data_IF_658100249421
#
_entry.id   IF_658100249421
#
_cell.length_a   1.000
_cell.length_b   1.000
_cell.length_c   1.000
_cell.angle_alpha   90.00
_cell.angle_beta   90.00
_cell.angle_gamma   90.00
#
_symmetry.space_group_name_H-M   'P 1'
#
loop_
_entity.id
_entity.type
_entity.pdbx_description
1 polymer ?
#
# COMPACT_ATOMS: atom_id res chain seq x y z
N UNK A 1 37.28 9.66 -0.33
CA UNK A 1 37.64 10.12 0.70
C UNK A 1 36.98 8.78 1.05
N UNK A 2 37.95 7.49 1.99
CA UNK A 2 37.24 6.86 3.07
C UNK A 2 37.14 7.47 4.24
N UNK A 3 35.36 7.64 5.16
CA UNK A 3 35.52 8.34 6.24
C UNK A 3 36.18 7.38 7.36
N UNK A 4 37.00 7.31 7.89
CA UNK A 4 37.72 6.39 8.93
C UNK A 4 36.59 6.51 10.13
N UNK A 5 35.71 5.80 10.47
CA UNK A 5 34.95 5.36 11.38
C UNK A 5 35.37 5.08 13.03
N UNK A 6 35.04 5.74 13.97
CA UNK A 6 35.35 5.80 14.98
C UNK A 6 35.55 4.32 16.06
N UNK A 7 36.03 4.01 16.96
CA UNK A 7 36.47 2.46 16.93
C UNK A 7 34.77 2.53 17.92
N UNK A 8 34.15 3.41 18.38
CA UNK A 8 32.61 3.37 18.99
C UNK A 8 31.62 2.45 17.56
N UNK A 9 32.20 2.48 16.37
CA UNK A 9 31.44 1.98 14.91
C UNK A 9 32.03 0.58 15.09
N UNK A 10 32.61 -0.33 15.72
CA UNK A 10 32.70 -1.11 15.38
C UNK A 10 31.72 -1.94 15.97
N UNK A 11 31.33 -1.42 17.75
CA UNK A 11 30.63 -2.09 18.14
C UNK A 11 28.97 -2.26 17.99
N UNK A 12 28.81 -0.53 17.42
CA UNK A 12 27.47 -0.58 16.53
C UNK A 12 27.29 -1.05 15.05
N UNK A 13 28.44 -1.66 14.43
CA UNK A 13 27.99 -2.36 13.29
C UNK A 13 27.71 -4.10 13.86
N UNK A 14 28.05 -4.31 15.29
CA UNK A 14 27.88 -5.41 15.67
C UNK A 14 26.36 -5.55 16.60
N UNK A 15 25.86 -4.14 16.27
CA UNK A 15 24.20 -3.95 17.09
C UNK A 15 23.48 -3.54 15.18
N UNK A 16 24.06 -3.67 14.71
CA UNK A 16 23.29 -2.94 13.42
C UNK A 16 23.61 -1.65 12.99
N UNK A 17 23.08 -0.62 12.17
CA UNK A 17 23.46 0.11 11.33
C UNK A 17 22.95 1.15 12.51
N UNK A 18 24.17 2.89 12.51
CA UNK A 18 23.04 3.51 13.21
C UNK A 18 22.45 4.93 12.24
N UNK A 19 21.47 4.82 13.46
CA UNK A 19 19.95 6.06 12.60
C UNK A 19 19.97 6.95 11.43
N UNK A 20 21.59 7.23 11.16
CA UNK A 20 21.89 7.89 10.06
C UNK A 20 22.20 7.43 8.75
N UNK A 21 22.45 5.88 9.20
CA UNK A 21 22.98 4.88 8.08
C UNK A 21 21.60 4.67 7.83
N UNK A 22 20.85 4.30 8.25
CA UNK A 22 19.38 3.34 8.29
C UNK A 22 18.84 4.69 7.48
N UNK A 23 18.20 6.05 7.82
CA UNK A 23 17.76 6.40 7.38
C UNK A 23 18.35 7.48 5.72
N UNK A 24 19.39 7.05 5.39
CA UNK A 24 20.18 7.15 3.85
C UNK A 24 19.89 5.73 3.18
N UNK A 25 19.48 4.47 3.89
CA UNK A 25 19.28 3.09 3.36
C UNK A 25 17.68 2.56 3.42
N UNK A 26 17.07 3.61 4.04
CA UNK A 26 15.19 3.47 4.04
C UNK A 26 14.91 4.38 3.12
N UNK A 27 15.68 4.60 2.22
CA UNK A 27 14.93 5.32 1.43
C UNK A 27 14.68 4.47 -0.26
N UNK A 28 15.47 4.03 -0.30
CA UNK A 28 16.29 3.20 -1.98
C UNK A 28 15.93 1.38 -1.61
N UNK A 29 15.68 0.43 -0.60
CA UNK A 29 16.54 -0.53 -0.53
C UNK A 29 15.31 -1.08 0.67
N UNK A 30 15.00 -2.34 0.35
CA UNK A 30 14.25 -2.90 1.81
C UNK A 30 14.80 -3.53 3.01
N UNK A 31 14.00 -3.53 3.91
CA UNK A 31 14.76 -2.84 4.86
C UNK A 31 13.96 -4.05 6.09
N UNK A 32 14.98 -4.54 7.05
CA UNK A 32 14.46 -5.40 8.11
C UNK A 32 14.43 -4.16 9.40
N UNK A 33 13.36 -4.39 10.40
CA UNK A 33 13.34 -3.79 11.90
C UNK A 33 14.79 -4.59 12.86
N UNK A 34 15.58 -3.94 13.15
CA UNK A 34 16.64 -4.20 14.56
C UNK A 34 16.22 -3.43 15.85
N UNK A 35 15.50 -3.94 16.88
CA UNK A 35 14.83 -3.48 17.68
C UNK A 35 13.92 -1.72 16.90
N UNK A 36 14.31 -0.56 17.09
CA UNK A 36 13.57 0.36 16.85
C UNK A 36 14.46 0.99 15.51
N UNK A 37 15.36 -0.35 15.13
CA UNK A 37 16.32 0.48 13.41
C UNK A 37 15.72 -0.11 12.99
N UNK A 38 15.58 0.65 11.77
CA UNK A 38 15.61 0.11 10.09
C UNK A 38 17.11 -0.51 9.78
N UNK A 39 17.29 -1.65 8.78
CA UNK A 39 18.71 -2.16 8.44
C UNK A 39 17.91 -2.90 7.68
N UNK A 40 18.98 -2.34 6.25
CA UNK A 40 19.52 -3.60 4.59
C UNK A 40 19.10 -4.80 5.00
N UNK A 41 18.01 -5.77 4.64
CA UNK A 41 17.89 -7.31 4.76
C UNK A 41 19.41 -8.04 5.26
N UNK A 42 20.28 -7.90 3.84
CA UNK A 42 21.35 -8.35 4.08
C UNK A 42 21.95 -7.98 5.01
N UNK A 43 22.58 -6.59 5.50
CA UNK A 43 22.97 -6.78 7.09
C UNK A 43 22.49 -6.84 7.68
N UNK A 44 21.25 -6.85 8.07
CA UNK A 44 20.14 -7.62 8.94
C UNK A 44 20.37 -9.19 9.48
N UNK A 45 20.80 -9.67 8.41
CA UNK A 45 21.12 -11.24 8.39
C UNK A 45 23.00 -11.01 8.55
N UNK A 46 23.50 -10.57 8.62
CA UNK A 46 25.04 -10.56 9.21
C UNK A 46 24.98 -10.43 10.73
N UNK A 47 24.20 -9.22 10.80
CA UNK A 47 24.71 -8.61 12.20
C UNK A 47 23.88 -9.35 13.21
N UNK A 48 22.53 -10.46 12.47
CA UNK A 48 21.86 -11.76 13.35
C UNK A 48 23.13 -12.44 14.06
N UNK A 49 23.83 -12.93 12.70
CA UNK A 49 24.55 -13.99 13.02
C UNK A 49 26.15 -13.64 13.66
N UNK A 50 26.48 -12.42 13.46
CA UNK A 50 27.49 -12.12 14.89
C UNK A 50 26.69 -11.64 15.87
N UNK A 51 25.85 -11.36 15.98
CA UNK A 51 25.37 -10.27 17.46
C UNK A 51 24.62 -12.13 17.99
N UNK A 52 24.32 -13.03 17.75
CA UNK A 52 23.77 -13.79 17.54
C UNK A 52 25.53 -15.14 18.35
N UNK A 53 26.14 -14.70 18.15
CA UNK A 53 27.18 -15.27 19.18
C UNK A 53 27.95 -14.37 20.21
N UNK A 54 27.42 -13.22 20.68
CA UNK A 54 27.51 -12.68 21.70
C UNK A 54 26.27 -13.02 22.85
N UNK A 55 25.30 -13.06 22.31
CA UNK A 55 23.81 -13.38 22.97
C UNK A 55 24.03 -14.89 23.77
N UNK A 56 23.92 -15.19 25.38
CA UNK A 56 23.12 -16.24 25.83
C UNK A 56 22.24 -17.20 24.68
N UNK A 57 22.33 -18.47 24.26
CA UNK A 57 21.35 -19.10 23.72
C UNK A 57 19.69 -18.75 23.70
N UNK A 58 19.32 -18.78 24.98
CA UNK A 58 18.02 -18.09 25.30
C UNK A 58 18.07 -16.61 25.09
N UNK A 59 18.93 -15.52 25.39
CA UNK A 59 18.11 -14.01 25.00
C UNK A 59 18.61 -14.20 23.30
N UNK A 60 19.10 -15.45 22.55
CA UNK A 60 19.47 -15.53 21.00
C UNK A 60 18.13 -16.07 20.60
N UNK A 61 17.46 -16.86 21.24
CA UNK A 61 16.16 -17.28 20.97
C UNK A 61 14.77 -16.26 21.61
N UNK A 62 15.10 -15.66 22.02
CA UNK A 62 13.98 -14.56 22.31
C UNK A 62 14.49 -12.99 21.71
N UNK A 63 15.59 -12.79 20.99
CA UNK A 63 15.80 -11.73 19.80
C UNK A 63 15.02 -12.21 18.98
N UNK A 64 15.83 -13.62 18.46
CA UNK A 64 15.10 -14.20 17.27
C UNK A 64 13.21 -14.15 16.61
N UNK A 65 13.01 -14.73 18.33
CA UNK A 65 11.34 -15.05 18.37
C UNK A 65 10.98 -13.28 18.46
N UNK A 66 11.51 -12.44 19.05
CA UNK A 66 10.99 -10.87 18.92
C UNK A 66 10.78 -10.39 16.78
N UNK A 67 11.90 -11.25 16.08
CA UNK A 67 11.69 -10.89 14.59
C UNK A 67 11.11 -11.79 13.97
N UNK A 68 10.77 -12.90 14.32
CA UNK A 68 10.08 -14.32 13.70
C UNK A 68 8.95 -14.63 15.07
N UNK A 69 8.32 -13.41 15.54
CA UNK A 69 7.22 -14.08 16.53
C UNK A 69 5.85 -13.43 14.80
N UNK A 70 5.24 -15.22 14.80
CA UNK A 70 4.20 -14.97 13.97
C UNK A 70 3.25 -14.80 14.44
N UNK A 71 2.75 -13.67 13.10
CA UNK A 71 1.64 -12.44 13.31
C UNK A 71 0.06 -13.73 12.54
N UNK A 72 0.09 -14.67 14.30
CA UNK A 72 -1.47 -14.43 14.21
C UNK A 72 -1.84 -13.68 15.22
N UNK A 73 -2.38 -12.49 15.13
CA UNK A 73 -3.02 -11.33 15.26
C UNK A 73 -4.53 -11.80 15.88
N UNK A 74 -4.72 -13.25 15.61
CA UNK A 74 -5.90 -12.81 16.08
C UNK A 74 -6.91 -12.47 14.46
N UNK A 75 -6.95 -11.64 13.39
CA UNK A 75 -7.16 -11.46 12.48
C UNK A 75 -8.43 -12.78 11.57
N UNK A 76 -9.46 -12.55 11.24
CA UNK A 76 -10.27 -13.79 11.19
C UNK A 76 -9.83 -14.06 9.46
N UNK A 77 -9.96 -15.07 9.16
CA UNK A 77 -9.75 -15.41 7.61
C UNK A 77 -10.74 -15.79 6.50
N UNK A 78 -11.20 -14.73 6.09
CA UNK A 78 -12.76 -15.14 5.69
C UNK A 78 -12.02 -16.01 4.28
N UNK A 79 -13.54 -16.45 3.72
CA UNK A 79 -13.74 -17.41 2.11
C UNK A 79 -13.46 -19.10 3.12
N UNK A 80 -13.20 -19.80 2.24
CA UNK A 80 -12.68 -19.75 0.61
C UNK A 80 -13.84 -18.94 -0.31
N UNK A 81 -12.74 -18.63 -1.16
CA UNK A 81 -13.37 -18.38 -2.53
C UNK A 81 -12.78 -18.94 -3.90
N UNK A 82 -13.39 -18.85 -4.95
CA UNK A 82 -13.29 -19.02 -6.33
C UNK A 82 -11.99 -18.21 -6.57
N UNK A 83 -13.07 -16.62 -6.42
CA UNK A 83 -12.38 -15.89 -7.32
C UNK A 83 -12.77 -14.40 -5.94
N UNK A 84 -12.03 -13.73 -6.22
CA UNK A 84 -11.89 -11.90 -5.69
C UNK A 84 -11.66 -10.96 -6.51
N UNK A 85 -12.14 -9.70 -6.32
CA UNK A 85 -11.54 -8.61 -6.71
C UNK A 85 -11.23 -7.74 -5.18
N UNK A 86 -10.14 -7.37 -5.97
CA UNK A 86 -9.14 -6.72 -4.94
C UNK A 86 -8.45 -5.15 -5.18
N UNK A 87 -9.12 -4.05 -4.93
CA UNK A 87 -8.76 -2.55 -5.40
C UNK A 87 -8.31 -1.66 -3.95
N UNK A 88 -7.74 -0.83 -4.64
CA UNK A 88 -6.61 0.20 -3.66
C UNK A 88 -7.56 1.49 -3.87
N UNK A 89 -7.25 2.62 -3.30
CA UNK A 89 -7.21 3.68 -3.26
C UNK A 89 -8.51 4.54 -4.51
N UNK A 90 -9.71 4.36 -3.62
CA UNK A 90 -11.05 4.69 -4.22
C UNK A 90 -10.90 6.83 -4.70
N UNK A 91 -10.19 7.56 -3.98
CA UNK A 91 -10.19 8.93 -3.68
C UNK A 91 -11.17 9.68 -4.34
N UNK A 92 -12.47 9.68 -3.45
CA UNK A 92 -13.63 10.02 -4.63
C UNK A 92 -13.98 9.55 -5.42
N UNK A 93 -13.45 8.75 -6.46
CA UNK A 93 -13.85 8.49 -8.19
C UNK A 93 -14.89 7.68 -8.13
N UNK A 94 -16.49 8.46 -7.37
CA UNK A 94 -17.51 7.34 -7.56
C UNK A 94 -17.97 6.51 -8.86
N UNK A 95 -17.44 7.16 -10.28
CA UNK A 95 -17.41 7.10 -11.61
C UNK A 95 -16.50 5.67 -11.93
N UNK A 96 -15.23 5.60 -11.63
CA UNK A 96 -14.69 4.31 -11.18
C UNK A 96 -15.34 2.87 -10.53
N UNK A 97 -15.43 3.83 -9.32
CA UNK A 97 -16.14 2.85 -8.19
C UNK A 97 -17.23 2.09 -8.59
N UNK A 98 -18.18 2.69 -9.73
CA UNK A 98 -19.21 2.45 -10.16
C UNK A 98 -18.59 1.39 -11.62
N UNK A 99 -18.36 1.31 -12.34
CA UNK A 99 -17.66 0.73 -12.89
C UNK A 99 -16.62 -0.55 -13.09
N UNK A 100 -16.18 -0.69 -11.33
CA UNK A 100 -15.83 -1.56 -10.86
C UNK A 100 -17.01 -2.56 -10.10
N UNK A 101 -17.38 -1.61 -9.18
CA UNK A 101 -18.71 -3.35 -9.63
C UNK A 101 -19.14 -3.81 -10.24
N UNK A 102 -19.32 -2.96 -11.10
CA UNK A 102 -20.12 -3.61 -12.79
C UNK A 102 -19.12 -4.58 -13.14
N UNK A 103 -17.69 -4.14 -13.23
CA UNK A 103 -16.98 -5.16 -13.89
C UNK A 103 -16.81 -6.27 -12.86
N UNK A 104 -16.05 -6.15 -11.88
CA UNK A 104 -16.15 -7.61 -10.47
C UNK A 104 -17.11 -8.34 -10.68
N UNK A 105 -18.78 -7.95 -10.71
CA UNK A 105 -20.01 -8.64 -10.81
C UNK A 105 -19.83 -9.68 -12.14
N UNK A 106 -19.61 -9.30 -13.27
CA UNK A 106 -19.58 -9.56 -14.75
C UNK A 106 -18.36 -10.66 -14.79
N UNK A 107 -17.75 -10.40 -13.91
CA UNK A 107 -16.33 -11.74 -13.61
C UNK A 107 -16.32 -12.20 -12.95
N UNK A 108 -17.73 -12.67 -12.23
CA UNK A 108 -17.80 -13.28 -11.39
C UNK A 108 -16.78 -13.71 -10.04
N UNK A 109 -16.92 -11.83 -9.69
CA UNK A 109 -15.97 -12.36 -8.51
C UNK A 109 -17.32 -12.57 -6.89
N UNK A 110 -16.79 -13.76 -6.32
CA UNK A 110 -17.70 -13.39 -5.25
C UNK A 110 -17.45 -12.53 -3.84
N UNK A 111 -16.63 -11.79 -3.94
CA UNK A 111 -16.39 -11.18 -2.71
C UNK A 111 -15.33 -9.33 -3.81
N UNK A 112 -15.65 -8.98 -2.86
CA UNK A 112 -14.50 -7.39 -3.13
C UNK A 112 -14.55 -7.09 -1.90
N UNK A 113 -12.90 -6.49 -2.01
CA UNK A 113 -12.05 -5.92 -0.85
C UNK A 113 -11.64 -4.46 -1.59
N UNK A 114 -11.38 -3.69 -0.45
CA UNK A 114 -11.07 -2.32 -0.96
C UNK A 114 -10.15 -2.30 -0.01
N UNK A 115 -8.85 -1.74 0.07
CA UNK A 115 -7.57 -1.63 0.60
C UNK A 115 -7.14 -0.22 1.24
N UNK A 116 -8.39 1.07 1.18
CA UNK A 116 -8.55 1.91 1.70
C UNK A 116 -8.84 3.01 0.88
N UNK A 117 -8.42 4.18 0.92
CA UNK A 117 -8.02 5.63 0.88
C UNK A 117 -9.52 5.92 0.06
N UNK A 118 -10.33 5.62 0.56
CA UNK A 118 -11.84 6.40 0.02
C UNK A 118 -11.65 7.40 -0.45
N UNK A 119 -10.84 8.50 0.42
CA UNK A 119 -11.08 10.16 0.23
C UNK A 119 -9.61 10.44 -0.75
N UNK A 120 -9.59 11.60 -1.03
CA UNK A 120 -8.78 12.12 -1.44
C UNK A 120 -9.30 12.39 -3.04
N UNK A 121 -7.99 13.64 -3.84
CA UNK A 121 -7.21 13.64 -4.83
C UNK A 121 -8.96 13.92 -5.96
N UNK A 122 -10.02 13.81 -5.52
CA UNK A 122 -11.18 13.42 -6.23
C UNK A 122 -12.35 14.76 -5.50
N UNK A 123 -13.62 14.68 -6.19
CA UNK A 123 -14.76 15.71 -5.47
C UNK A 123 -15.53 14.55 -4.50
N UNK A 124 -16.10 15.16 -4.12
CA UNK A 124 -17.67 14.52 -3.78
C UNK A 124 -17.52 13.35 -3.07
N UNK A 125 -16.75 13.61 -1.04
CA UNK A 125 -16.36 12.31 -0.84
C UNK A 125 -17.21 11.26 -0.72
N UNK A 126 -18.62 11.58 -0.01
CA UNK A 126 -19.98 11.23 0.58
C UNK A 126 -20.47 10.42 -0.34
N UNK A 127 -20.14 10.51 -2.03
CA UNK A 127 -20.74 9.94 -2.85
C UNK A 127 -20.30 8.06 -2.63
N UNK A 128 -19.09 7.79 -2.31
CA UNK A 128 -18.55 6.72 -2.38
C UNK A 128 -18.58 5.92 -1.40
N UNK A 129 -19.59 6.57 -0.03
CA UNK A 129 -20.09 5.69 0.99
C UNK A 129 -21.07 4.65 0.91
N UNK A 130 -22.33 5.53 0.06
CA UNK A 130 -23.06 4.18 0.10
C UNK A 130 -23.17 3.49 -1.01
N UNK A 131 -22.01 3.45 -2.44
CA UNK A 131 -21.59 3.03 -3.17
C UNK A 131 -20.80 1.66 -2.73
N UNK A 132 -20.17 1.63 -1.84
CA UNK A 132 -19.13 0.90 -0.84
C UNK A 132 -19.77 0.24 -0.20
N UNK A 133 -20.84 0.45 0.52
CA UNK A 133 -22.11 -0.20 1.33
C UNK A 133 -23.11 -1.03 0.50
N UNK A 134 -23.49 -0.55 -0.50
CA UNK A 134 -24.48 -1.34 -1.22
C UNK A 134 -23.86 -2.24 -2.14
N UNK A 135 -22.70 -1.91 -2.50
CA UNK A 135 -21.88 -2.87 -3.28
C UNK A 135 -21.62 -4.12 -2.71
N UNK A 136 -21.44 -4.21 -0.94
CA UNK A 136 -21.21 -5.16 -0.06
C UNK A 136 -19.50 -5.34 0.19
N UNK A 137 -19.03 -3.97 -0.85
CA UNK A 137 -17.47 -4.42 -0.75
C UNK A 137 -16.61 -4.27 1.09
N UNK A 138 -15.88 -5.05 1.17
CA UNK A 138 -15.13 -5.42 2.36
C UNK A 138 -14.15 -4.61 2.54
N UNK A 139 -13.84 -3.79 3.36
CA UNK A 139 -12.68 -2.72 3.58
C UNK A 139 -11.82 -2.76 4.44
N UNK A 140 -10.84 -2.01 4.28
CA UNK A 140 -9.39 -1.78 5.14
C UNK A 140 -9.32 -0.44 5.42
N UNK A 141 -8.52 0.06 6.52
CA UNK A 141 -8.49 1.34 6.32
C UNK A 141 -7.47 1.49 5.53
N UNK A 142 -7.39 2.79 5.09
CA UNK A 142 -5.91 3.87 4.65
C UNK A 142 -5.32 4.30 5.12
N UNK A 143 -4.46 4.82 5.18
CA UNK A 143 -3.74 6.32 6.19
C UNK A 143 -5.21 7.67 5.68
N UNK A 144 -5.76 7.74 4.85
CA UNK A 144 -6.60 8.66 4.67
C UNK A 144 -8.00 8.37 5.89
N UNK A 145 -8.41 7.34 5.76
CA UNK A 145 -9.45 6.95 6.68
C UNK A 145 -8.85 6.84 8.30
N UNK A 146 -7.73 6.37 8.86
CA UNK A 146 -7.00 6.94 9.84
C UNK A 146 -6.85 7.90 10.49
N UNK A 147 -6.39 9.16 9.02
CA UNK A 147 -6.18 10.30 9.45
C UNK A 147 -7.89 11.11 10.04
N UNK A 148 -8.60 10.83 9.15
CA UNK A 148 -9.87 11.28 8.95
C UNK A 148 -10.61 11.35 10.49
N UNK A 149 -10.89 9.71 10.57
CA UNK A 149 -11.01 9.28 11.67
C UNK A 149 -10.74 9.65 12.75
N UNK A 150 -9.34 9.75 13.45
CA UNK A 150 -8.61 10.54 14.55
C UNK A 150 -8.53 11.93 14.85
N UNK A 151 -9.35 13.25 13.73
CA UNK A 151 -8.82 14.22 13.87
C UNK A 151 -7.64 14.92 13.46
N UNK A 152 -6.44 13.64 12.57
CA UNK A 152 -5.70 14.43 12.29
C UNK A 152 -5.42 15.48 11.66
N UNK A 153 -4.06 16.46 11.29
CA UNK A 153 -4.67 18.01 10.66
C UNK A 153 -4.18 16.94 9.09
N UNK A 154 -3.24 16.06 8.84
CA UNK A 154 -2.84 15.63 7.40
C UNK A 154 -3.12 14.35 6.83
N UNK A 155 -2.78 14.00 6.06
CA UNK A 155 -3.29 13.06 5.78
C UNK A 155 -1.99 11.64 6.20
N UNK A 156 -1.34 11.66 6.75
CA UNK A 156 0.11 11.04 6.96
C UNK A 156 0.34 9.68 5.54
N UNK A 157 0.57 10.78 4.59
CA UNK A 157 0.51 9.98 3.14
C UNK A 157 2.28 9.54 3.22
N UNK A 158 3.03 9.93 4.56
CA UNK A 158 4.49 9.86 4.29
C UNK A 158 5.48 10.02 2.99
N UNK A 159 5.09 11.38 2.08
CA UNK A 159 6.08 11.86 1.30
C UNK A 159 7.05 13.02 2.04
N UNK A 160 8.24 13.28 1.51
CA UNK A 160 9.31 14.13 2.17
C UNK A 160 9.23 15.09 1.13
N UNK A 161 9.04 15.20 0.27
CA UNK A 161 9.39 16.64 -1.01
C UNK A 161 7.79 17.48 -0.71
N UNK A 162 8.45 18.55 -0.18
CA UNK A 162 7.09 19.79 -0.25
C UNK A 162 6.74 20.18 -1.17
N UNK A 163 6.68 19.70 -2.27
CA UNK A 163 5.85 19.87 -3.23
C UNK A 163 4.68 19.02 -3.05
N UNK A 164 5.54 17.44 -3.26
CA UNK A 164 4.35 16.45 -3.25
C UNK A 164 3.34 16.64 -1.83
N UNK A 165 3.81 16.81 -0.48
CA UNK A 165 2.83 17.40 0.46
C UNK A 165 2.01 18.65 0.26
N UNK A 166 2.51 19.85 -0.24
CA UNK A 166 1.67 20.87 -0.69
C UNK A 166 0.16 20.28 -1.58
N UNK A 167 0.49 19.37 -2.64
CA UNK A 167 -0.74 18.59 -3.45
C UNK A 167 -1.44 17.66 -2.35
N UNK A 168 -0.80 16.85 -1.41
CA UNK A 168 -1.56 15.96 -0.07
C UNK A 168 -2.16 16.94 0.62
N UNK A 169 -1.80 18.06 1.18
CA UNK A 169 -2.77 19.24 1.69
C UNK A 169 -3.93 19.85 1.31
N UNK A 170 -3.84 19.40 -0.12
CA UNK A 170 -4.79 20.28 -0.51
C UNK A 170 -5.61 19.44 -0.80
N UNK A 171 -5.50 17.90 -1.60
CA UNK A 171 -6.33 16.93 -1.33
C UNK A 171 -7.29 16.49 0.07
N UNK A 172 -6.19 16.25 0.89
CA UNK A 172 -6.77 16.23 2.44
C UNK A 172 -7.48 17.26 2.70
N UNK A 173 -6.97 18.34 2.67
CA UNK A 173 -8.11 19.51 3.04
C UNK A 173 -9.05 19.77 2.36
N UNK A 174 -9.05 19.18 1.24
CA UNK A 174 -10.84 19.39 0.05
C UNK A 174 -11.78 18.54 0.91
N UNK A 175 -11.17 16.99 1.19
CA UNK A 175 -11.83 15.58 1.81
C UNK A 175 -12.15 16.08 3.02
N UNK A 176 -11.72 16.23 3.96
CA UNK A 176 -11.69 16.83 5.21
C UNK A 176 -12.96 17.62 5.50
N UNK A 177 -12.89 18.76 4.68
CA UNK A 177 -13.88 19.68 4.79
C UNK A 177 -15.57 19.21 3.98
N UNK A 178 -15.34 18.10 3.37
CA UNK A 178 -16.59 17.92 2.63
C UNK A 178 -17.47 16.11 3.07
N UNK A 179 -16.18 15.81 4.07
CA UNK A 179 -16.51 14.45 5.08
C UNK A 179 -17.62 14.98 6.56
N UNK A 180 -18.56 14.37 6.30
CA UNK A 180 -19.37 13.95 7.24
C UNK A 180 -19.00 13.22 8.66
N UNK A 181 -19.67 13.78 9.91
CA UNK A 181 -19.12 13.06 11.12
C UNK A 181 -19.41 12.00 10.92
N UNK A 182 -20.34 11.08 10.18
CA UNK A 182 -21.18 9.56 10.27
C UNK A 182 -20.32 9.12 9.16
N UNK A 183 -19.68 9.75 8.23
CA UNK A 183 -18.68 8.82 7.24
C UNK A 183 -17.27 9.18 8.00
N UNK A 184 -16.45 9.84 8.67
CA UNK A 184 -15.35 9.79 9.22
C UNK A 184 -15.61 8.79 10.58
N UNK A 185 -16.47 8.42 10.96
CA UNK A 185 -16.90 7.59 12.09
C UNK A 185 -16.97 6.14 11.28
N UNK A 186 -17.61 6.05 10.12
CA UNK A 186 -17.70 4.65 9.55
C UNK A 186 -16.15 3.88 8.96
N UNK A 187 -15.77 5.03 8.70
CA UNK A 187 -13.88 5.14 7.92
C UNK A 187 -13.38 4.53 8.87
N UNK A 188 -13.51 5.03 10.42
CA UNK A 188 -12.68 4.69 11.24
C UNK A 188 -13.43 3.24 12.35
N UNK A 189 -14.24 2.89 11.60
CA UNK A 189 -15.07 1.45 12.29
C UNK A 189 -14.10 0.24 11.47
N UNK A 190 -13.66 0.46 10.03
CA UNK A 190 -12.73 -0.67 9.81
C UNK A 190 -11.76 -1.15 10.07
N UNK A 191 -11.25 -2.38 9.86
CA UNK A 191 -9.97 -2.99 10.22
C UNK A 191 -8.77 -2.55 9.54
N UNK A 192 -7.23 -2.46 10.12
CA UNK A 192 -5.96 -2.33 9.64
C UNK A 192 -5.86 -3.40 8.14
N UNK A 193 -5.96 -4.61 8.54
CA UNK A 193 -5.66 -5.72 7.85
C UNK A 193 -7.01 -6.84 7.91
N UNK A 194 -6.70 -7.15 6.98
CA UNK A 194 -8.16 -8.94 6.72
C UNK A 194 -6.91 -9.55 5.54
N UNK A 195 -7.76 -11.08 6.08
CA UNK A 195 -6.59 -12.36 5.25
C UNK A 195 -7.68 -13.15 4.81
N UNK A 196 -7.57 -13.55 3.55
CA UNK A 196 -8.77 -14.06 2.75
C UNK A 196 -8.28 -15.51 2.22
N UNK A 197 -8.97 -16.07 1.83
CA UNK A 197 -8.41 -17.79 1.50
C UNK A 197 -9.34 -17.66 0.33
N UNK A 198 -7.98 -17.58 -1.05
CA UNK A 198 -8.78 -17.73 -2.53
C UNK A 198 -7.97 -19.33 -2.56
N UNK A 199 -8.98 -20.07 -2.80
CA UNK A 199 -8.72 -21.81 -3.12
C UNK A 199 -8.20 -22.30 -1.41
N UNK A 200 -6.82 -22.59 -2.04
CA UNK A 200 -6.23 -22.97 -1.00
C UNK A 200 -5.11 -22.24 -0.13
N UNK A 201 -5.04 -21.01 -0.75
CA UNK A 201 -4.00 -19.76 -0.62
C UNK A 201 -4.39 -18.40 0.26
N UNK A 202 -3.98 -18.21 1.85
CA UNK A 202 -4.26 -17.48 2.43
C UNK A 202 -3.30 -16.21 2.78
N UNK A 203 -4.21 -14.94 1.91
CA UNK A 203 -3.71 -13.40 1.41
C UNK A 203 -3.77 -12.81 2.78
N UNK A 204 -3.07 -11.88 3.34
CA UNK A 204 -2.95 -10.56 3.96
C UNK A 204 -3.09 -9.60 2.98
N UNK A 205 -4.36 -9.03 3.31
CA UNK A 205 -4.62 -7.61 2.76
C UNK A 205 -4.22 -6.25 3.91
N UNK A 206 -3.55 -5.49 3.33
CA UNK A 206 -3.31 -4.71 3.80
C UNK A 206 -3.04 -3.37 2.94
N UNK A 207 -2.73 -2.14 3.43
CA UNK A 207 -2.75 -0.38 2.47
C UNK A 207 -1.74 -0.55 2.25
N UNK A 208 -0.41 -0.19 3.15
CA UNK A 208 0.75 -0.10 2.50
C UNK A 208 1.59 -1.14 2.67
N UNK A 209 2.34 -1.66 4.07
CA UNK A 209 2.48 -2.90 4.59
C UNK A 209 1.98 -2.92 6.00
N UNK A 210 2.73 -4.65 5.97
CA UNK A 210 2.19 -5.13 7.55
C UNK A 210 3.00 -4.45 8.96
N UNK A 211 4.45 -3.60 8.30
CA UNK A 211 4.40 -2.97 9.39
C UNK A 211 4.18 -1.20 9.65
N UNK A 212 3.43 -1.31 8.16
CA UNK A 212 3.20 0.56 8.63
C UNK A 212 1.93 0.63 7.16
N UNK A 213 1.28 1.37 7.73
CA UNK A 213 -0.09 1.73 6.89
C UNK A 213 0.30 2.59 5.89
N UNK A 214 1.34 3.50 5.73
CA UNK A 214 1.96 4.53 4.98
C UNK A 214 3.62 4.13 4.05
N UNK A 215 3.53 2.57 4.05
CA UNK A 215 5.15 2.31 3.28
C UNK A 215 4.81 2.18 2.28
N UNK A 216 5.64 2.96 1.37
CA UNK A 216 5.55 2.56 0.12
C UNK A 216 6.31 1.29 -0.61
N UNK A 217 5.80 0.46 -0.87
CA UNK A 217 5.96 -0.73 -1.61
C UNK A 217 6.06 -0.78 -3.11
N UNK A 218 7.11 0.07 -3.85
CA UNK A 218 7.70 0.17 -5.39
C UNK A 218 8.15 -1.14 -5.43
N UNK A 219 7.24 -1.38 -6.94
CA UNK A 219 8.02 -2.65 -7.65
C UNK A 219 9.46 -2.90 -7.93
N UNK A 220 9.97 -1.71 -7.81
CA UNK A 220 11.51 -1.31 -8.68
C UNK A 220 12.50 -0.87 -7.52
N UNK A 221 12.17 -0.65 -6.15
CA UNK A 221 13.08 -0.55 -4.60
C UNK A 221 12.68 -2.04 -3.50
N UNK A 222 11.30 -2.53 -3.98
CA UNK A 222 11.16 -3.32 -3.00
C UNK A 222 11.84 -4.97 -3.19
N UNK A 223 13.12 -5.34 -2.65
CA UNK A 223 13.84 -6.25 -2.75
C UNK A 223 12.60 -7.79 -2.65
N UNK A 224 13.48 -8.77 -3.69
CA UNK A 224 12.01 -10.27 -3.31
C UNK A 224 12.74 -10.51 -1.63
N UNK A 225 13.93 -10.43 -1.03
CA UNK A 225 14.37 -11.12 0.15
C UNK A 225 13.15 -10.38 1.27
N UNK A 226 12.83 -9.29 0.65
CA UNK A 226 11.94 -8.06 1.67
C UNK A 226 11.04 -8.88 1.90
N UNK A 227 10.05 -9.49 1.00
CA UNK A 227 8.90 -9.40 0.17
C UNK A 227 8.41 -10.60 1.19
N UNK A 228 9.92 -11.49 0.71
CA UNK A 228 9.66 -13.05 1.59
C UNK A 228 9.94 -12.73 3.04
N UNK A 229 10.36 -11.91 3.45
CA UNK A 229 10.50 -11.69 5.11
C UNK A 229 8.88 -11.08 5.98
N UNK A 230 8.62 -10.63 4.98
CA UNK A 230 7.30 -9.75 5.37
C UNK A 230 5.89 -10.97 5.25
N UNK A 231 6.08 -11.93 4.05
CA UNK A 231 5.02 -13.08 4.25
C UNK A 231 5.59 -14.17 5.34
N UNK A 232 7.02 -14.26 5.65
CA UNK A 232 7.12 -15.26 6.72
C UNK A 232 6.60 -14.80 8.28
N UNK A 233 6.99 -14.13 8.64
CA UNK A 233 6.51 -12.88 9.90
C UNK A 233 4.49 -13.18 10.01
N UNK A 234 3.79 -12.75 8.39
CA UNK A 234 2.66 -12.90 8.53
C UNK A 234 1.86 -14.25 8.41
N UNK A 235 2.94 -15.08 8.18
CA UNK A 235 2.64 -16.62 7.91
C UNK A 235 1.33 -16.55 7.07
N UNK A 236 1.21 -16.18 5.54
CA UNK A 236 1.09 -15.85 4.30
C UNK A 236 1.58 -16.13 3.39
N UNK A 237 0.51 -17.04 2.24
CA UNK A 237 0.75 -17.31 0.99
C UNK A 237 0.89 -16.24 0.09
N UNK A 238 0.23 -14.81 0.44
CA UNK A 238 0.31 -14.10 -0.81
C UNK A 238 0.06 -12.12 0.36
N UNK A 239 0.37 -11.51 -0.25
CA UNK A 239 0.85 -10.04 0.91
C UNK A 239 0.03 -9.05 -0.68
N UNK A 240 -1.53 -8.28 -0.35
CA UNK A 240 -1.86 -7.46 -1.24
C UNK A 240 -1.67 -5.96 -0.51
N UNK A 241 -1.22 -5.20 -1.06
CA UNK A 241 -1.13 -3.74 -0.33
C UNK A 241 -1.39 -2.66 -1.74
N UNK A 242 -1.48 -1.66 -1.36
CA UNK A 242 -1.61 -0.17 -2.56
C UNK A 242 -0.88 0.78 -1.98
N UNK A 243 -1.24 1.34 -1.92
CA UNK A 243 -1.25 3.44 -1.17
C UNK A 243 -0.16 3.61 -2.38
N UNK A 244 0.94 2.71 -2.86
CA UNK A 244 1.70 3.78 -4.59
C UNK A 244 0.95 4.46 -5.53
N UNK A 245 -0.18 3.83 -5.73
CA UNK A 245 -0.79 4.17 -6.69
C UNK A 245 -0.55 3.36 -7.83
N UNK A 246 0.62 3.08 -7.93
CA UNK A 246 1.01 2.02 -8.90
C UNK A 246 1.13 0.51 -8.77
N UNK A 247 0.33 -0.02 -9.60
CA UNK A 247 0.14 -1.73 -9.65
C UNK A 247 1.36 -2.50 -9.98
N UNK A 248 1.43 -3.80 -9.49
CA UNK A 248 2.72 -4.76 -10.06
C UNK A 248 2.23 -5.96 -9.35
N UNK A 249 2.49 -6.66 -9.99
CA UNK A 249 2.70 -8.71 -9.29
C UNK A 249 4.21 -9.47 -9.24
N UNK A 250 4.68 -10.02 -8.25
CA UNK A 250 5.84 -10.81 -8.23
C UNK A 250 5.32 -11.56 -7.96
N UNK A 251 5.62 -12.84 -8.69
CA UNK A 251 5.96 -14.42 -7.91
C UNK A 251 7.35 -14.85 -7.53
N UNK A 252 7.04 -14.51 -6.26
CA UNK A 252 8.24 -14.97 -5.35
C UNK A 252 9.03 -16.01 -5.47
N UNK A 253 10.49 -16.82 -5.56
CA UNK A 253 10.95 -17.83 -4.96
C UNK A 253 10.23 -18.94 -4.72
N UNK A 254 9.90 -18.50 -3.29
CA UNK A 254 9.26 -19.42 -2.84
C UNK A 254 7.68 -19.60 -2.79
N UNK A 255 7.19 -19.32 -4.53
CA UNK A 255 5.67 -19.63 -4.84
C UNK A 255 4.78 -18.83 -4.15
N UNK A 256 5.53 -18.23 -3.43
CA UNK A 256 4.17 -17.04 -3.63
C UNK A 256 4.07 -15.78 -3.72
N UNK A 257 3.04 -15.02 -3.34
CA UNK A 257 2.76 -13.79 -4.30
C UNK A 257 2.84 -12.28 -3.43
N UNK A 258 2.99 -11.32 -4.18
CA UNK A 258 3.32 -10.32 -3.65
C UNK A 258 2.45 -9.46 -4.86
N UNK A 259 1.40 -8.60 -4.55
CA UNK A 259 0.77 -7.83 -5.25
C UNK A 259 0.28 -6.28 -4.61
N UNK A 260 0.38 -5.05 -5.71
CA UNK A 260 0.18 -4.41 -5.68
C UNK A 260 -0.78 -4.18 -6.21
N UNK A 261 -2.09 -3.69 -5.70
CA UNK A 261 -3.50 -3.71 -6.63
C UNK A 261 -3.49 -2.58 -7.41
N UNK A 262 -2.65 -1.34 -6.97
CA UNK A 262 -2.73 -0.12 -7.95
C UNK A 262 -3.96 0.33 -7.18
N UNK A 263 -4.57 1.64 -7.78
CA UNK A 263 -6.28 2.39 -7.12
C UNK A 263 -6.65 2.34 -8.49
N UNK A 264 -7.88 2.52 -7.77
CA UNK A 264 -9.06 3.12 -8.94
C UNK A 264 -9.48 4.77 -8.91
N UNK A 265 -8.85 5.44 -7.84
CA UNK A 265 -8.94 6.79 -7.51
C UNK A 265 -8.61 7.48 -9.08
N UNK A 266 -7.34 7.20 -9.16
CA UNK A 266 -6.00 7.74 -10.46
C UNK A 266 -5.41 7.18 -11.40
N UNK A 267 -5.51 7.12 -12.77
CA UNK A 267 -4.11 6.11 -13.80
C UNK A 267 -2.67 5.86 -13.04
N UNK A 268 -2.45 5.19 -13.82
CA UNK A 268 -1.13 4.36 -13.03
C UNK A 268 -0.20 5.49 -13.73
N UNK A 269 -0.01 6.33 -13.98
CA UNK A 269 0.94 7.14 -14.78
C UNK A 269 1.84 6.73 -15.53
N UNK A 270 0.74 6.24 -17.07
CA UNK A 270 1.43 5.60 -18.15
C UNK A 270 0.63 5.78 -19.47
N UNK A 271 0.14 7.69 -19.20
CA UNK A 271 -0.39 7.65 -20.38
C UNK A 271 -1.81 7.50 -20.97
N UNK A 272 -2.32 6.51 -19.99
CA UNK A 272 -3.97 6.23 -20.22
C UNK A 272 -4.83 6.47 -18.94
N UNK A 273 -5.71 6.99 -19.06
CA UNK A 273 -6.63 7.63 -18.12
C UNK A 273 -7.60 6.23 -17.63
N UNK A 274 -7.54 5.03 -18.39
CA UNK A 274 -7.83 3.86 -17.28
C UNK A 274 -7.33 3.88 -15.98
N UNK A 275 -8.14 2.71 -14.92
CA UNK A 275 -7.47 2.94 -13.16
C UNK A 275 -7.53 1.12 -13.39
N UNK A 276 -6.77 0.81 -12.35
CA UNK A 276 -6.47 -0.45 -11.88
C UNK A 276 -7.12 -1.53 -10.73
N UNK A 277 -7.08 -2.19 -11.42
CA UNK A 277 -7.43 -3.54 -9.77
C UNK A 277 -7.30 -4.97 -9.95
N UNK A 278 -6.81 -5.60 -9.08
CA UNK A 278 -6.23 -7.05 -9.52
C UNK A 278 -7.68 -8.12 -9.31
N UNK A 279 -7.63 -9.20 -9.83
CA UNK A 279 -8.65 -10.03 -9.80
C UNK A 279 -8.01 -11.53 -9.52
N UNK A 280 -8.21 -12.29 -8.41
CA UNK A 280 -7.53 -13.37 -7.92
C UNK A 280 -8.64 -14.44 -8.08
N UNK A 281 -7.90 -15.64 -8.59
CA UNK A 281 -8.40 -16.71 -9.01
C UNK A 281 -7.71 -17.83 -8.13
N UNK A 282 -8.47 -18.78 -7.72
CA UNK A 282 -8.16 -19.91 -7.57
C UNK A 282 -8.12 -21.31 -8.95
N UNK A 283 -6.72 -21.56 -8.96
CA UNK A 283 -6.40 -22.31 -10.26
C UNK A 283 -5.60 -23.59 -9.85
N UNK A 284 -6.34 -23.74 -8.45
CA UNK A 284 -5.40 -24.87 -7.77
C UNK A 284 -4.66 -24.96 -7.13
N UNK A 285 -3.03 -25.57 -7.91
CA UNK A 285 -1.55 -25.31 -7.36
C UNK A 285 -1.22 -23.72 -7.19
N UNK A 286 -1.83 -22.92 -8.19
CA UNK A 286 -1.60 -21.62 -7.96
C UNK A 286 -2.50 -20.64 -7.99
N UNK A 287 -2.34 -19.61 -7.16
CA UNK A 287 -2.83 -18.64 -7.41
C UNK A 287 -2.72 -17.54 -8.56
N UNK A 288 -4.18 -17.55 -9.91
CA UNK A 288 -3.94 -16.62 -10.70
C UNK A 288 -4.15 -15.16 -10.00
N UNK A 289 -3.77 -14.73 -10.83
CA UNK A 289 -3.62 -13.37 -10.89
C UNK A 289 -3.44 -12.33 -11.97
N UNK A 290 -5.17 -11.70 -11.74
CA UNK A 290 -5.24 -10.18 -13.36
C UNK A 290 -5.01 -9.23 -12.79
N UNK A 291 -4.07 -8.02 -12.63
CA UNK A 291 -3.94 -7.27 -13.10
C UNK A 291 -5.20 -6.10 -14.33
N UNK A 292 -5.86 -5.89 -13.82
CA UNK A 292 -7.00 -5.35 -15.01
C UNK A 292 -7.09 -3.62 -15.17
N UNK A 293 -6.94 -3.26 -16.23
CA UNK A 293 -6.77 -2.27 -16.59
C UNK A 293 -9.17 -1.91 -16.39
N UNK A 294 -9.41 -0.52 -16.15
CA UNK A 294 -10.68 -0.23 -15.85
C UNK A 294 -11.09 1.28 -16.42
N UNK A 295 -12.24 1.15 -17.83
CA UNK A 295 -12.21 2.44 -18.04
C UNK A 295 -13.63 2.97 -17.00
N UNK A 296 -13.75 3.92 -17.16
CA UNK A 296 -14.77 4.49 -16.76
C UNK A 296 -15.21 6.25 -16.98
N UNK A 297 -15.99 6.83 -16.83
CA UNK A 297 -16.42 8.11 -17.43
C UNK A 297 -15.30 9.43 -17.10
N UNK A 298 -14.20 9.00 -16.95
CA UNK A 298 -12.85 10.17 -16.69
C UNK A 298 -12.85 11.34 -16.88
N UNK A 299 -14.10 12.23 -17.79
CA UNK A 299 -14.51 13.07 -18.71
C UNK A 299 -15.24 14.02 -17.44
N UNK A 300 -16.51 12.99 -17.52
CA UNK A 300 -17.75 13.77 -16.44
C UNK A 300 -16.87 13.74 -14.68
N UNK A 301 -15.62 13.22 -14.31
CA UNK A 301 -15.14 13.34 -13.60
C UNK A 301 -14.02 14.61 -13.45
N UNK A 302 -13.58 14.54 -14.54
CA UNK A 302 -12.46 16.06 -15.10
C UNK A 302 -13.46 17.19 -14.63
N UNK A 303 -14.99 17.04 -15.09
CA UNK A 303 -15.50 18.00 -15.19
C UNK A 303 -16.16 18.77 -13.66
N UNK A 304 -16.68 17.26 -12.93
CA UNK A 304 -16.51 17.62 -11.43
C UNK A 304 -15.94 18.33 -10.79
N UNK A 305 -14.59 17.76 -11.18
CA UNK A 305 -13.30 18.39 -10.22
C UNK A 305 -13.05 20.14 -10.63
N UNK A 306 -13.45 20.21 -11.62
CA UNK A 306 -13.44 21.96 -11.91
C UNK A 306 -14.31 22.53 -11.56
N UNK A 307 -15.36 21.62 -11.36
CA UNK A 307 -16.95 22.59 -10.92
C UNK A 307 -16.31 22.76 -9.08
N UNK A 308 -16.09 22.15 -8.91
CA UNK A 308 -15.56 21.79 -7.06
C UNK A 308 -14.03 22.28 -6.88
N UNK A 309 -13.41 23.30 -8.32
CA UNK A 309 -12.21 23.98 -7.50
C UNK A 309 -10.99 23.12 -7.20
N UNK A 310 -11.08 21.74 -7.59
CA UNK A 310 -9.62 21.40 -7.54
C UNK A 310 -8.57 21.68 -8.19
N UNK A 311 -7.51 21.34 -7.78
CA UNK A 311 -5.99 21.96 -8.91
C UNK A 311 -6.13 21.58 -10.13
N UNK A 312 -5.56 22.12 -10.66
CA UNK A 312 -6.34 21.50 -12.39
C UNK A 312 -4.73 20.40 -12.69
N UNK A 313 -3.91 20.17 -12.14
CA UNK A 313 -2.68 19.58 -11.89
C UNK A 313 -3.73 18.03 -12.19
N UNK A 314 -4.71 17.67 -10.73
CA UNK A 314 -5.32 16.81 -10.41
C UNK A 314 -6.43 16.26 -12.07
N UNK A 315 -6.79 17.24 -12.46
CA UNK A 315 -8.15 17.35 -13.32
C UNK A 315 -7.14 16.90 -14.88
N UNK A 316 -5.63 17.40 -15.05
CA UNK A 316 -4.85 16.56 -16.28
C UNK A 316 -4.60 15.24 -15.97
N UNK A 317 -4.41 15.01 -14.56
CA UNK A 317 -3.81 14.13 -14.04
C UNK A 317 -5.07 13.05 -15.00
N UNK A 318 -6.05 12.77 -14.48
CA UNK A 318 -7.87 12.26 -15.28
C UNK A 318 -7.45 11.93 -16.18
N UNK A 319 -7.31 13.27 -17.21
CA UNK A 319 -7.36 13.51 -18.81
C UNK A 319 -6.06 12.98 -19.36
N UNK A 320 -5.16 12.45 -19.04
CA UNK A 320 -4.26 12.57 -19.85
C UNK A 320 -3.30 10.97 -19.81
N UNK A 321 -3.74 10.78 -18.09
CA UNK A 321 -2.97 9.70 -17.95
C UNK A 321 -1.77 9.27 -17.20
N UNK A 322 -1.27 11.12 -17.28
CA UNK A 322 -0.02 11.44 -16.28
C UNK A 322 -0.13 11.56 -15.23
N UNK A 323 0.39 11.60 -14.67
CA UNK A 323 0.81 12.77 -13.09
C UNK A 323 1.46 13.88 -13.26
N UNK A 324 1.10 15.03 -12.57
CA UNK A 324 1.50 16.28 -12.57
C UNK A 324 1.75 16.39 -11.58
N UNK A 325 1.75 15.62 -9.87
CA UNK A 325 1.49 15.99 -8.93
C UNK A 325 2.24 14.67 -8.63
N UNK A 326 2.98 14.43 -6.92
CA UNK A 326 3.07 13.48 -6.43
C UNK A 326 3.88 12.17 -7.33
N UNK A 327 5.61 13.63 -7.61
CA UNK A 327 6.35 12.57 -8.62
C UNK A 327 7.37 12.73 -7.74
N UNK A 328 7.84 13.19 -6.66
CA UNK A 328 8.91 13.10 -6.05
C UNK A 328 8.82 11.86 -5.25
N UNK A 329 8.11 11.34 -4.93
CA UNK A 329 7.91 9.91 -4.19
C UNK A 329 8.19 8.83 -5.23
N UNK A 330 8.38 8.72 -6.42
CA UNK A 330 8.74 8.26 -7.05
C UNK A 330 9.67 7.61 -7.56
N UNK A 331 10.20 5.66 -7.56
CA UNK A 331 11.69 6.12 -7.82
C UNK A 331 11.96 5.65 -8.86
N UNK A 332 13.47 6.06 -9.69
CA UNK A 332 13.86 6.47 -10.65
C UNK A 332 12.65 5.76 -11.94
N UNK A 333 12.67 4.62 -12.10
CA UNK A 333 12.41 3.56 -12.64
C UNK A 333 10.94 4.23 -12.60
N UNK A 334 10.16 4.11 -12.16
CA UNK A 334 8.39 4.55 -12.24
C UNK A 334 8.41 5.81 -12.46
N UNK A 335 9.41 6.75 -11.91
CA UNK A 335 9.26 7.70 -12.56
C UNK A 335 9.83 7.90 -14.47
N UNK A 336 10.93 7.49 -14.65
CA UNK A 336 11.49 7.46 -15.98
C UNK A 336 10.27 6.74 -17.04
N UNK A 337 9.00 5.95 -16.53
CA UNK A 337 8.45 5.62 -17.29
C UNK A 337 6.95 6.89 -17.14
N UNK A 338 7.30 7.88 -16.95
CA UNK A 338 6.18 9.06 -17.04
C UNK A 338 6.76 9.80 -17.91
N UNK A 339 5.84 10.98 -18.21
CA UNK A 339 6.09 11.75 -19.53
C UNK A 339 6.76 13.51 -18.91
N UNK A 340 6.94 13.58 -17.56
CA UNK A 340 7.46 14.35 -16.72
C UNK A 340 8.54 14.35 -15.24
#
# INVERSE_FOLDING_TARGET
>A
MAHRIPEDDEDRRRRGLDAAEVDKLTAHRGMATWGEKLVPLGDFRRAVGGYGRQLGSAEREREVRRFVAPGDDGTPVEGPYAKVAVFGGVYNNSHALVALLEDAKRRGAEALYCLGDFGGFGPHPEKVWPLLEEGGVRSIQGNYEESLSSGREDCNCGYADPRDNHFADLSYGYTERHCSPGFKAWMGSHPKRRRVRVGGRELLLVHGSPRRINEFLFESTTPVPYLEVLLDQERADGLLCTHTGLHWHRRLPSGRDAVNVGVIGRPANDGRPEVWYALLEDRGDELGVELLPLRYDHRALAEEMRREELPEEFVETILTGWWTTCLEILPARERAASRY
#
